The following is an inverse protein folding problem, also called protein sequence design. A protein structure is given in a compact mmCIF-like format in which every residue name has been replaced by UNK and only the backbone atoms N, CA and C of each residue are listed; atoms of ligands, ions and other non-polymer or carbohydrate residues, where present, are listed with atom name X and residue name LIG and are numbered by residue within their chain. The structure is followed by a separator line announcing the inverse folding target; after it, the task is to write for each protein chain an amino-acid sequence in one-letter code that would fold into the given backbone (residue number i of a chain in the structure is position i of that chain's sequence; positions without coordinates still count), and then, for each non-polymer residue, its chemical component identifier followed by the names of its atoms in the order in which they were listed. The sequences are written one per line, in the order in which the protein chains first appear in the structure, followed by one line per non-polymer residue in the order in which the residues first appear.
data_IF_470715693141
#
_entry.id   IF_470715693141
#
_cell.length_a   1.000
_cell.length_b   1.000
_cell.length_c   1.000
_cell.angle_alpha   90.00
_cell.angle_beta   90.00
_cell.angle_gamma   90.00
#
_symmetry.space_group_name_H-M   'P 1'
#
loop_
_entity.id
_entity.type
_entity.pdbx_description
1 polymer ?
#
# COMPACT_ATOMS: atom_id res chain seq x y z
N UNK A 1 40.91 21.00 1.12
CA UNK A 1 39.99 19.83 1.39
C UNK A 1 38.40 20.55 1.65
N UNK A 2 37.70 19.77 0.58
CA UNK A 2 36.43 20.62 0.66
C UNK A 2 35.43 19.83 1.70
N UNK A 3 34.66 20.23 2.01
CA UNK A 3 33.27 19.77 2.19
C UNK A 3 32.34 19.24 2.16
N UNK A 4 31.54 18.14 2.20
CA UNK A 4 30.04 17.68 1.31
C UNK A 4 29.15 18.50 2.75
N UNK A 5 27.90 18.79 2.03
CA UNK A 5 26.49 19.33 2.82
C UNK A 5 25.62 18.68 2.30
N UNK A 6 24.73 17.68 3.53
CA UNK A 6 24.01 17.17 3.03
C UNK A 6 22.51 17.42 3.99
N UNK A 7 21.45 18.13 2.97
CA UNK A 7 20.20 18.61 3.35
C UNK A 7 19.32 17.55 3.12
N UNK A 8 19.09 17.55 4.52
CA UNK A 8 17.97 16.38 4.74
C UNK A 8 16.84 17.38 4.76
N UNK A 9 17.07 17.98 5.28
CA UNK A 9 15.01 19.52 5.07
C UNK A 9 15.99 20.52 5.32
N UNK A 10 14.99 21.34 3.90
CA UNK A 10 15.10 22.35 3.12
C UNK A 10 14.20 22.52 2.06
N UNK A 11 14.28 23.83 1.62
CA UNK A 11 13.85 23.86 0.57
C UNK A 11 13.89 23.31 -0.84
N UNK A 12 15.31 22.53 -1.21
CA UNK A 12 15.61 21.44 -2.38
C UNK A 12 16.84 20.78 -0.86
N UNK A 13 16.12 18.94 -0.52
CA UNK A 13 16.72 18.34 -0.01
C UNK A 13 18.23 17.91 -0.76
N UNK A 14 19.26 17.71 -0.24
CA UNK A 14 20.46 17.05 -1.30
C UNK A 14 21.65 17.07 -0.89
N UNK A 15 22.44 16.75 -1.41
CA UNK A 15 24.11 16.66 -1.01
C UNK A 15 24.71 17.49 -2.01
N UNK A 16 25.11 18.69 -1.68
CA UNK A 16 25.58 19.89 -2.34
C UNK A 16 27.70 19.83 -2.18
N UNK A 17 27.91 20.64 -3.29
CA UNK A 17 29.67 20.58 -2.52
C UNK A 17 30.30 21.65 -2.14
N UNK A 18 29.05 22.47 -2.26
CA UNK A 18 29.50 24.11 -1.88
C UNK A 18 28.42 24.51 -0.82
N UNK A 19 28.80 25.49 0.12
CA UNK A 19 27.78 25.88 1.47
C UNK A 19 26.91 27.04 0.55
N UNK A 20 27.41 27.61 -0.29
CA UNK A 20 26.76 29.41 -0.94
C UNK A 20 25.21 28.66 -1.13
N UNK A 21 25.37 27.74 -1.88
CA UNK A 21 24.59 26.81 -2.76
C UNK A 21 23.22 26.22 -1.27
N UNK A 22 24.26 25.47 -0.76
CA UNK A 22 23.23 24.88 0.66
C UNK A 22 22.81 25.80 1.62
N UNK A 23 23.11 27.06 1.66
CA UNK A 23 22.58 28.11 2.44
C UNK A 23 21.14 28.95 2.19
N UNK A 24 21.50 29.08 0.99
CA UNK A 24 20.04 29.24 -0.13
C UNK A 24 18.85 28.51 -0.02
N UNK A 25 18.88 27.21 0.04
CA UNK A 25 17.66 26.24 0.43
C UNK A 25 17.79 26.37 1.91
N UNK A 26 18.31 26.37 2.61
CA UNK A 26 18.04 26.42 4.69
C UNK A 26 17.84 27.71 4.80
N UNK A 27 18.46 28.95 4.30
CA UNK A 27 18.19 30.43 4.44
C UNK A 27 16.59 30.53 4.97
N UNK A 28 16.30 31.54 5.98
CA UNK A 28 15.07 31.65 6.68
C UNK A 28 13.82 30.90 6.33
N UNK A 29 14.69 29.16 6.18
CA UNK A 29 13.24 27.76 6.02
C UNK A 29 13.54 27.47 7.70
N UNK A 30 11.94 27.40 8.06
CA UNK A 30 11.80 27.33 9.03
C UNK A 30 11.98 25.55 9.09
N UNK A 31 12.86 24.57 10.40
CA UNK A 31 13.00 23.46 11.28
C UNK A 31 14.09 22.91 9.74
N UNK A 32 14.86 23.55 9.07
CA UNK A 32 15.84 22.97 8.34
C UNK A 32 16.66 22.50 9.05
N UNK A 33 17.10 21.17 8.34
CA UNK A 33 18.06 20.28 9.04
C UNK A 33 18.96 19.82 8.14
N UNK A 34 20.65 20.47 8.21
CA UNK A 34 21.55 20.10 7.48
C UNK A 34 22.89 19.20 8.39
N UNK A 35 24.00 18.92 7.36
CA UNK A 35 25.25 18.73 8.32
C UNK A 35 25.99 18.37 7.08
N UNK A 36 27.29 18.90 8.14
CA UNK A 36 28.66 18.77 6.96
C UNK A 36 29.53 17.46 7.01
N UNK A 37 29.75 16.94 6.20
CA UNK A 37 30.81 15.68 5.80
C UNK A 37 32.19 15.92 5.63
N UNK A 38 33.04 15.15 5.81
CA UNK A 38 34.27 15.32 4.91
C UNK A 38 34.54 14.04 3.40
N UNK A 39 33.73 13.42 3.88
CA UNK A 39 33.67 12.30 2.64
C UNK A 39 32.46 12.40 2.18
N UNK A 40 32.48 12.34 0.60
CA UNK A 40 31.01 12.27 -0.18
C UNK A 40 30.33 10.80 0.30
N UNK A 41 31.04 9.77 0.17
CA UNK A 41 30.46 8.42 1.10
C UNK A 41 29.82 8.74 2.29
N UNK A 42 30.52 9.53 2.91
CA UNK A 42 29.63 9.63 4.67
C UNK A 42 28.58 10.69 4.37
N UNK A 43 28.68 11.73 3.31
CA UNK A 43 27.55 12.67 3.04
C UNK A 43 26.16 12.09 2.27
N UNK A 44 26.42 10.69 1.64
CA UNK A 44 25.96 10.09 0.74
C UNK A 44 25.26 8.79 1.70
N UNK A 45 25.96 8.24 2.42
CA UNK A 45 25.37 6.63 3.43
C UNK A 45 24.25 7.92 4.37
N UNK A 46 24.86 8.69 5.02
CA UNK A 46 23.69 9.95 5.60
C UNK A 46 22.60 10.23 4.71
N UNK A 47 22.74 10.39 4.20
CA UNK A 47 21.15 10.81 2.75
C UNK A 47 20.54 9.86 2.70
N UNK A 48 21.21 8.91 2.04
CA UNK A 48 20.19 7.64 2.09
C UNK A 48 19.49 7.12 3.12
N UNK A 49 20.23 7.27 4.48
CA UNK A 49 19.77 6.63 5.89
C UNK A 49 18.65 7.50 6.20
N UNK A 50 18.45 8.90 5.69
CA UNK A 50 17.70 9.82 5.77
C UNK A 50 16.30 9.83 4.69
N UNK A 51 16.00 9.07 4.45
CA UNK A 51 15.58 8.47 2.84
C UNK A 51 14.80 7.61 3.51
N UNK A 52 15.73 6.38 3.62
CA UNK A 52 14.90 5.47 4.43
C UNK A 52 14.36 5.57 5.52
N UNK A 53 14.87 5.74 6.20
CA UNK A 53 13.80 6.62 7.71
C UNK A 53 12.55 7.20 7.28
N UNK A 54 12.45 8.21 6.32
CA UNK A 54 11.79 9.42 6.32
C UNK A 54 10.08 8.44 5.09
N UNK A 55 11.03 7.00 4.36
CA UNK A 55 9.90 6.65 3.69
C UNK A 55 9.17 5.66 4.78
N UNK A 56 10.07 5.36 5.82
CA UNK A 56 8.58 4.67 6.79
C UNK A 56 7.72 5.41 7.35
N UNK A 57 7.46 6.64 6.91
CA UNK A 57 6.11 7.61 7.27
C UNK A 57 5.29 6.99 6.03
N UNK A 58 5.46 6.43 5.08
CA UNK A 58 3.91 6.06 4.16
C UNK A 58 3.57 4.92 4.00
N UNK A 59 4.42 3.41 5.02
CA UNK A 59 4.18 2.28 5.22
C UNK A 59 4.24 1.71 6.51
N UNK A 60 3.81 1.04 7.29
CA UNK A 60 4.31 0.42 8.34
C UNK A 60 5.11 0.65 9.28
N UNK A 61 4.53 1.30 10.29
CA UNK A 61 5.26 1.24 11.70
C UNK A 61 4.41 0.03 12.44
N UNK A 62 5.45 -0.87 12.95
CA UNK A 62 5.70 -1.84 13.70
C UNK A 62 5.53 -1.19 14.90
N UNK A 63 4.50 -0.66 14.84
CA UNK A 63 4.39 -0.54 16.85
C UNK A 63 3.54 -1.17 17.78
N UNK A 64 4.29 -1.73 18.25
CA UNK A 64 4.14 -2.86 19.10
C UNK A 64 3.79 -2.02 20.48
N UNK A 65 1.76 -2.21 20.31
CA UNK A 65 1.35 -1.32 21.53
C UNK A 65 0.85 -2.12 22.49
N UNK A 66 1.05 -2.06 23.94
CA UNK A 66 0.58 -2.97 24.69
C UNK A 66 -0.72 -2.11 24.83
N UNK A 67 -1.65 -2.58 23.89
CA UNK A 67 -3.05 -2.18 24.18
C UNK A 67 -4.06 -2.42 25.16
N UNK A 68 -4.65 -1.55 25.87
CA UNK A 68 -5.70 -1.54 27.24
C UNK A 68 -6.35 -2.53 26.58
N UNK A 69 -6.46 -3.75 27.77
CA UNK A 69 -7.70 -4.59 27.20
C UNK A 69 -9.29 -4.43 26.54
N UNK A 70 -9.30 -2.90 26.80
CA UNK A 70 -10.60 -2.39 26.06
C UNK A 70 -10.42 -2.58 24.75
N UNK A 71 -8.67 -1.64 24.34
CA UNK A 71 -8.69 -1.83 22.75
C UNK A 71 -8.40 -2.98 22.03
N UNK A 72 -8.21 -4.00 22.76
CA UNK A 72 -8.26 -5.72 22.37
C UNK A 72 -9.63 -6.05 22.07
N UNK A 73 -10.54 -5.91 22.91
CA UNK A 73 -12.00 -5.92 23.05
C UNK A 73 -12.38 -5.60 21.38
N UNK A 74 -12.47 -4.38 21.47
CA UNK A 74 -12.20 -3.47 19.85
C UNK A 74 -12.14 -4.26 18.71
N UNK A 75 -10.45 -4.38 18.92
CA UNK A 75 -9.95 -5.21 17.87
C UNK A 75 -10.63 -6.45 17.87
N UNK A 76 -10.38 -7.10 18.28
CA UNK A 76 -11.68 -9.08 18.00
C UNK A 76 -12.48 -8.66 17.85
N UNK A 77 -13.10 -7.74 18.21
CA UNK A 77 -14.99 -7.32 17.78
C UNK A 77 -14.75 -7.28 15.91
N UNK A 78 -14.05 -6.53 15.68
CA UNK A 78 -13.84 -5.76 14.51
C UNK A 78 -13.51 -7.15 13.34
N UNK A 79 -12.40 -7.89 13.75
CA UNK A 79 -11.70 -8.81 12.96
C UNK A 79 -12.89 -10.05 13.27
N UNK A 80 -13.97 -9.86 14.17
CA UNK A 80 -14.71 -11.24 14.17
C UNK A 80 -15.80 -10.55 12.94
N UNK A 81 -15.99 -9.22 12.99
CA UNK A 81 -17.05 -8.64 12.35
C UNK A 81 -16.75 -9.08 10.73
N UNK A 82 -15.42 -8.48 10.57
CA UNK A 82 -14.82 -8.89 9.01
C UNK A 82 -14.67 -10.09 8.63
N UNK A 83 -13.90 -11.31 9.68
CA UNK A 83 -14.50 -12.65 9.14
C UNK A 83 -15.80 -13.43 8.74
N UNK A 84 -17.01 -12.60 9.97
CA UNK A 84 -18.35 -13.30 9.35
C UNK A 84 -18.89 -12.67 7.95
N UNK A 85 -18.46 -11.23 7.37
CA UNK A 85 -18.98 -10.24 6.38
C UNK A 85 -17.77 -11.03 5.04
N UNK A 86 -16.63 -11.90 5.53
CA UNK A 86 -15.80 -12.33 4.32
C UNK A 86 -16.60 -13.78 3.94
N UNK A 87 -16.84 -14.21 5.28
CA UNK A 87 -17.77 -15.51 4.43
C UNK A 87 -18.73 -15.62 3.91
N UNK A 88 -19.62 -14.39 4.32
CA UNK A 88 -21.08 -13.94 3.70
C UNK A 88 -20.89 -13.60 2.39
N UNK A 89 -19.71 -12.85 1.67
CA UNK A 89 -19.04 -12.29 0.51
C UNK A 89 -18.81 -13.66 -0.41
N UNK A 90 -18.21 -14.56 0.23
CA UNK A 90 -18.14 -15.93 -0.45
C UNK A 90 -18.76 -16.74 -0.50
N UNK A 91 -20.38 -16.62 0.15
CA UNK A 91 -21.15 -17.55 0.54
C UNK A 91 -22.19 -16.46 -0.69
N UNK A 92 -22.39 -15.31 -0.97
CA UNK A 92 -23.27 -14.56 -1.98
C UNK A 92 -22.67 -15.02 -3.56
N UNK A 93 -21.12 -15.14 -3.16
CA UNK A 93 -20.50 -15.34 -4.93
C UNK A 93 -20.58 -17.34 -5.48
N UNK A 94 -21.00 -17.96 -4.45
CA UNK A 94 -21.73 -19.28 -4.61
C UNK A 94 -23.25 -19.08 -5.01
N UNK A 95 -24.28 -18.79 -4.63
CA UNK A 95 -25.32 -18.42 -4.64
C UNK A 95 -25.71 -17.62 -6.26
N UNK A 96 -25.01 -16.70 -6.43
CA UNK A 96 -24.70 -16.21 -8.04
C UNK A 96 -24.80 -17.27 -9.16
N UNK A 97 -23.43 -17.93 -8.70
CA UNK A 97 -22.50 -18.83 -9.54
C UNK A 97 -23.69 -20.60 -9.85
N UNK A 98 -24.19 -20.48 -8.61
CA UNK A 98 -24.90 -21.27 -9.14
C UNK A 98 -26.60 -21.28 -9.67
N UNK A 99 -27.07 -19.82 -9.33
CA UNK A 99 -28.27 -18.94 -9.91
C UNK A 99 -27.83 -19.27 -11.62
N UNK A 100 -26.75 -18.93 -12.08
CA UNK A 100 -26.48 -19.19 -13.62
C UNK A 100 -26.31 -20.38 -13.77
N UNK A 101 -25.49 -21.08 -13.20
CA UNK A 101 -25.64 -22.50 -13.73
C UNK A 101 -27.14 -23.34 -13.93
N UNK A 102 -28.01 -23.11 -13.24
CA UNK A 102 -29.15 -23.46 -13.50
C UNK A 102 -29.73 -22.55 -14.70
N UNK A 103 -29.42 -21.37 -15.04
CA UNK A 103 -29.91 -20.82 -16.41
C UNK A 103 -29.30 -21.27 -17.60
N UNK A 104 -28.10 -21.42 -17.68
CA UNK A 104 -27.21 -22.63 -18.05
C UNK A 104 -27.97 -23.86 -18.57
N UNK A 105 -28.18 -24.54 -18.07
CA UNK A 105 -28.93 -25.83 -17.76
C UNK A 105 -30.35 -25.95 -18.29
N UNK A 106 -31.24 -24.61 -18.40
CA UNK A 106 -32.14 -24.58 -18.81
C UNK A 106 -31.92 -24.22 -20.24
N UNK A 107 -30.91 -23.44 -20.55
CA UNK A 107 -30.74 -23.50 -22.19
C UNK A 107 -30.29 -24.70 -22.91
N UNK A 108 -29.40 -25.26 -21.99
CA UNK A 108 -29.15 -26.60 -22.93
C UNK A 108 -30.25 -27.38 -23.03
N UNK A 109 -30.99 -27.97 -21.97
CA UNK A 109 -32.08 -28.07 -22.08
C UNK A 109 -33.39 -27.88 -23.47
N UNK A 110 -33.57 -26.27 -23.09
CA UNK A 110 -33.98 -26.05 -24.33
C UNK A 110 -33.54 -26.24 -25.79
N UNK A 111 -31.92 -25.98 -26.08
CA UNK A 111 -31.46 -26.31 -26.97
C UNK A 111 -31.12 -28.06 -27.79
N UNK A 112 -31.19 -28.64 -26.52
CA UNK A 112 -31.41 -30.17 -26.60
C UNK A 112 -32.85 -30.64 -26.89
N UNK A 113 -34.16 -29.92 -26.91
CA UNK A 113 -34.90 -30.19 -27.00
C UNK A 113 -35.18 -29.23 -28.62
N UNK A 114 -34.87 -28.16 -28.93
CA UNK A 114 -34.83 -27.73 -30.04
C UNK A 114 -33.99 -28.79 -31.46
N UNK A 115 -32.52 -29.51 -30.91
CA UNK A 115 -31.65 -30.26 -31.74
C UNK A 115 -32.66 -31.77 -31.85
N UNK A 116 -33.75 -32.11 -31.34
CA UNK A 116 -34.95 -33.09 -31.48
C UNK A 116 -36.12 -33.24 -32.45
N UNK A 117 -36.07 -31.67 -32.37
CA UNK A 117 -37.18 -31.28 -33.50
C UNK A 117 -37.06 -31.25 -34.73
N UNK A 118 -35.61 -31.56 -34.88
CA UNK A 118 -35.49 -31.25 -36.57
C UNK A 118 -34.97 -32.32 -37.41
N UNK A 119 -35.07 -33.46 -36.42
CA UNK A 119 -35.03 -34.79 -37.40
C UNK A 119 -35.85 -35.76 -37.12
N UNK A 120 -37.32 -35.43 -37.13
CA UNK A 120 -38.64 -36.00 -37.65
C UNK A 120 -39.81 -35.46 -38.70
N UNK A 121 -39.63 -35.48 -39.61
CA UNK A 121 -40.18 -35.36 -40.87
C UNK A 121 -39.36 -34.65 -41.97
N UNK A 122 -38.99 -35.51 -42.98
CA UNK A 122 -39.92 -36.83 -43.96
C UNK A 122 -40.85 -35.85 -44.44
#
# INVERSE_FOLDING_TARGET
MGKFYVLFVGRVPGIYEDWGEAEKQVFRFSNARHKSYRSYEDAHAAYARHISSSSTEGSSSSKKHNMGERDEIIRLRTELQASVLARERAERGRYQAQNMNKHITEIETLLGNFRFEKNDKA
#
